data_IF_090154292805
#
_entry.id   IF_090154292805
#
_cell.length_a   1.000
_cell.length_b   1.000
_cell.length_c   1.000
_cell.angle_alpha   90.00
_cell.angle_beta   90.00
_cell.angle_gamma   90.00
#
_symmetry.space_group_name_H-M   'P 1'
#
loop_
_entity.id
_entity.type
_entity.pdbx_description
1 polymer ?
#
# COMPACT_ATOMS: atom_id res chain seq x y z
N UNK A 1 -4.32 58.75 19.44
CA UNK A 1 -4.33 58.03 18.13
C UNK A 1 -3.14 57.01 17.93
N UNK A 2 -3.81 56.54 17.92
CA UNK A 2 -3.88 54.73 18.11
C UNK A 2 -4.28 53.76 17.04
N UNK A 3 -4.17 54.28 15.56
CA UNK A 3 -3.96 53.74 13.79
C UNK A 3 -2.88 52.98 14.02
N UNK A 4 -1.87 52.29 14.43
CA UNK A 4 -0.88 51.53 14.42
C UNK A 4 -1.00 50.45 15.30
N UNK A 5 -2.05 49.88 15.88
CA UNK A 5 -2.08 48.70 16.62
C UNK A 5 -3.28 48.08 15.79
N UNK A 6 -4.13 48.32 14.89
CA UNK A 6 -4.90 47.66 14.26
C UNK A 6 -4.12 46.96 13.12
N UNK A 7 -2.91 47.60 12.46
CA UNK A 7 -2.11 47.19 11.20
C UNK A 7 -1.65 45.49 11.37
N UNK A 8 -1.52 45.74 12.71
CA UNK A 8 -0.43 44.67 13.22
C UNK A 8 -1.07 43.02 13.09
N UNK A 9 -2.62 43.53 13.52
CA UNK A 9 -3.23 42.00 13.78
C UNK A 9 -3.87 41.32 12.43
N UNK A 10 -3.60 41.91 11.21
CA UNK A 10 -3.76 41.21 9.72
C UNK A 10 -2.58 40.36 9.56
N UNK A 11 -1.35 40.26 10.20
CA UNK A 11 -0.44 39.42 9.67
C UNK A 11 0.05 38.41 9.99
N UNK A 12 -1.24 38.12 10.92
CA UNK A 12 -0.59 36.71 11.55
C UNK A 12 -1.35 35.95 11.15
N UNK A 13 -2.24 36.13 10.08
CA UNK A 13 -3.53 35.29 9.61
C UNK A 13 -3.38 34.35 8.07
N UNK A 14 -1.90 34.44 7.75
CA UNK A 14 -1.01 33.62 6.82
C UNK A 14 -0.38 33.12 7.08
N UNK A 15 -0.07 32.70 8.16
CA UNK A 15 0.57 31.39 8.92
C UNK A 15 -0.28 29.44 8.20
N UNK A 16 0.35 29.57 6.83
CA UNK A 16 0.43 28.54 6.25
C UNK A 16 -0.92 27.44 6.82
N UNK A 17 -1.82 27.59 6.14
CA UNK A 17 -2.33 26.33 5.64
C UNK A 17 -1.02 25.53 4.38
N UNK A 18 0.02 25.42 4.79
CA UNK A 18 0.77 24.44 4.32
C UNK A 18 -0.47 23.40 4.69
N UNK A 19 -1.20 23.11 3.41
CA UNK A 19 -1.37 21.57 3.39
C UNK A 19 -0.55 20.92 3.35
N UNK A 20 0.05 20.02 4.32
CA UNK A 20 0.99 19.16 3.74
C UNK A 20 0.20 18.14 3.55
N UNK A 21 0.37 17.92 1.91
CA UNK A 21 -0.60 16.54 1.39
C UNK A 21 0.88 15.41 2.27
N UNK A 22 0.06 15.42 3.26
CA UNK A 22 1.00 14.36 3.67
C UNK A 22 0.74 13.14 2.85
N UNK A 23 1.15 12.59 1.66
CA UNK A 23 1.17 11.49 1.42
C UNK A 23 2.25 10.79 2.80
N UNK A 24 1.01 10.19 3.49
CA UNK A 24 1.21 9.06 4.41
C UNK A 24 2.03 7.92 3.84
N UNK A 25 2.82 7.94 3.64
CA UNK A 25 3.97 6.92 3.96
C UNK A 25 3.34 5.84 5.00
N UNK A 26 2.32 4.86 4.78
CA UNK A 26 1.88 4.21 5.98
C UNK A 26 3.50 3.16 6.00
N UNK A 27 3.93 3.61 7.13
CA UNK A 27 5.52 2.65 7.38
C UNK A 27 5.17 1.64 8.14
N UNK A 28 4.45 0.12 7.80
CA UNK A 28 3.88 -0.63 8.22
C UNK A 28 5.58 -1.08 8.61
N UNK A 29 4.77 -1.74 10.05
CA UNK A 29 6.15 -2.32 10.66
C UNK A 29 6.62 -3.42 10.24
N UNK A 30 7.81 -3.85 10.18
CA UNK A 30 8.71 -5.08 9.40
C UNK A 30 7.68 -6.68 9.86
N UNK A 31 6.96 -7.04 9.07
CA UNK A 31 6.16 -8.26 9.03
C UNK A 31 7.29 -9.13 9.54
N UNK A 32 6.97 -10.00 10.21
CA UNK A 32 8.00 -11.43 10.66
C UNK A 32 8.82 -12.15 9.55
N UNK A 33 10.03 -12.26 10.06
CA UNK A 33 10.34 -13.20 8.43
C UNK A 33 9.76 -14.94 8.90
N UNK A 34 9.18 -15.22 7.62
CA UNK A 34 8.77 -16.47 7.77
C UNK A 34 9.74 -17.37 7.70
N UNK A 35 10.30 -18.18 8.27
CA UNK A 35 10.82 -19.73 8.11
C UNK A 35 10.43 -20.84 6.84
N UNK A 36 10.61 -20.90 5.91
CA UNK A 36 10.26 -21.71 5.16
C UNK A 36 11.53 -22.99 5.19
N UNK A 37 10.87 -24.22 4.87
CA UNK A 37 12.32 -24.91 4.24
C UNK A 37 11.89 -25.61 3.28
N UNK A 38 13.04 -25.04 2.33
CA UNK A 38 13.66 -25.59 0.57
C UNK A 38 14.28 -26.96 0.99
N UNK A 39 13.07 -28.08 -0.14
CA UNK A 39 14.44 -29.16 -0.57
C UNK A 39 15.64 -28.96 -1.69
N UNK A 40 16.89 -28.80 -1.20
CA UNK A 40 18.11 -28.70 -1.42
C UNK A 40 18.62 -30.45 -1.52
N UNK A 41 18.79 -30.89 -2.86
CA UNK A 41 19.40 -32.07 -2.72
C UNK A 41 18.81 -33.74 -1.72
N UNK A 42 17.53 -33.22 -1.26
CA UNK A 42 16.84 -34.22 -0.27
C UNK A 42 17.22 -33.92 0.84
N UNK A 43 18.00 -32.86 1.20
CA UNK A 43 17.70 -32.05 2.81
C UNK A 43 17.37 -31.03 2.97
N UNK A 44 16.60 -30.95 3.73
CA UNK A 44 16.11 -29.34 4.49
C UNK A 44 16.24 -28.56 4.52
N UNK A 45 16.91 -27.58 3.96
CA UNK A 45 17.82 -26.18 4.47
C UNK A 45 16.39 -25.40 4.57
N UNK A 46 16.93 -24.64 6.11
CA UNK A 46 16.03 -23.53 6.63
C UNK A 46 16.39 -22.40 5.50
N UNK A 47 15.43 -22.10 4.78
CA UNK A 47 15.72 -20.85 3.66
C UNK A 47 14.95 -19.41 4.40
N UNK A 48 15.53 -18.26 5.02
CA UNK A 48 15.10 -17.17 5.05
C UNK A 48 14.38 -16.13 4.63
N UNK A 49 12.93 -16.57 3.92
CA UNK A 49 12.30 -15.62 2.95
C UNK A 49 12.25 -14.13 3.40
N UNK A 50 12.13 -13.02 3.30
CA UNK A 50 12.01 -11.77 3.77
C UNK A 50 10.58 -11.81 3.47
N UNK A 51 10.16 -11.41 4.56
CA UNK A 51 8.30 -11.55 4.87
C UNK A 51 7.99 -10.69 3.65
N UNK A 52 6.67 -11.37 2.88
CA UNK A 52 6.45 -10.39 1.12
C UNK A 52 6.01 -9.33 1.70
N UNK A 53 6.88 -8.37 1.28
CA UNK A 53 6.22 -6.98 1.28
C UNK A 53 4.97 -7.23 0.69
N UNK A 54 4.15 -5.63 0.88
CA UNK A 54 2.60 -5.91 0.87
C UNK A 54 2.18 -4.56 0.41
N UNK A 55 1.68 -4.23 -0.66
CA UNK A 55 0.76 -2.88 -0.95
C UNK A 55 -0.37 -2.49 -1.97
N UNK A 56 -0.72 -1.89 -0.98
CA UNK A 56 -2.15 -1.77 -1.63
C UNK A 56 -1.96 0.12 -2.40
N UNK A 57 -2.19 0.18 -3.78
CA UNK A 57 -2.04 1.25 -4.52
C UNK A 57 -3.53 1.23 -5.19
N UNK A 58 -4.05 2.43 -4.61
CA UNK A 58 -5.37 2.97 -5.76
C UNK A 58 -4.95 4.22 -6.86
N UNK A 59 -5.53 4.03 -8.02
CA UNK A 59 -5.66 4.39 -8.70
C UNK A 59 -6.57 4.08 -9.81
N UNK A 60 -7.35 5.29 -9.97
CA UNK A 60 -8.39 5.53 -11.04
C UNK A 60 -9.42 4.37 -10.91
N UNK A 61 -10.01 4.80 -9.08
CA UNK A 61 -10.85 3.71 -8.98
C UNK A 61 -10.93 2.52 -8.56
N UNK A 62 -9.68 1.60 -8.77
CA UNK A 62 -9.17 0.49 -8.70
C UNK A 62 -8.13 0.68 -7.45
N UNK A 63 -8.25 -0.56 -7.12
CA UNK A 63 -6.94 -1.01 -5.57
C UNK A 63 -6.22 -1.90 -6.76
N UNK A 64 -4.66 -1.98 -6.42
CA UNK A 64 -3.79 -2.49 -6.44
C UNK A 64 -2.84 -3.02 -5.82
N UNK A 65 -3.05 -4.50 -5.37
CA UNK A 65 -2.56 -5.64 -4.79
C UNK A 65 -0.82 -6.02 -4.95
N UNK A 66 0.05 -5.88 -4.74
CA UNK A 66 1.44 -6.24 -4.59
C UNK A 66 1.67 -6.96 -3.49
N UNK A 67 2.81 -7.77 -3.59
CA UNK A 67 3.56 -8.57 -2.50
C UNK A 67 4.90 -9.02 -2.94
N UNK A 68 5.37 -8.44 -4.15
CA UNK A 68 7.04 -8.34 -4.88
C UNK A 68 6.99 -6.49 -5.12
N UNK A 69 7.72 -5.87 -4.21
CA UNK A 69 8.45 -4.64 -4.47
C UNK A 69 8.60 -4.37 -5.89
N UNK A 70 9.05 -5.42 -6.31
CA UNK A 70 9.91 -5.49 -8.01
C UNK A 70 8.55 -5.03 -8.86
N UNK A 71 7.12 -6.00 -8.76
CA UNK A 71 6.39 -5.57 -9.34
C UNK A 71 5.32 -4.65 -8.91
N UNK A 72 5.21 -3.80 -8.07
CA UNK A 72 5.49 -2.32 -7.55
C UNK A 72 6.17 -1.48 -8.16
N UNK A 73 7.58 -1.32 -8.36
CA UNK A 73 7.85 -0.21 -9.32
C UNK A 73 7.63 -0.50 -10.66
N UNK A 74 7.25 -2.56 -11.60
CA UNK A 74 6.98 -2.14 -12.73
C UNK A 74 5.63 -1.71 -13.26
N UNK A 75 5.04 -1.28 -12.00
CA UNK A 75 3.42 -0.97 -11.89
C UNK A 75 3.46 0.37 -11.95
N UNK A 76 4.54 1.42 -11.49
CA UNK A 76 4.83 2.50 -11.12
C UNK A 76 5.15 3.32 -12.46
N UNK A 77 6.07 2.56 -13.05
CA UNK A 77 6.76 2.71 -14.55
C UNK A 77 5.86 2.39 -15.82
N UNK A 78 4.83 1.41 -15.68
CA UNK A 78 4.54 0.74 -16.64
C UNK A 78 2.72 0.90 -16.57
N UNK A 79 1.89 0.93 -15.47
CA UNK A 79 0.83 0.79 -15.10
C UNK A 79 0.12 -0.62 -15.50
N UNK A 80 0.80 -1.62 -15.61
CA UNK A 80 0.51 -3.26 -15.63
C UNK A 80 0.56 -3.78 -13.99
N UNK A 81 -0.81 -4.22 -13.62
CA UNK A 81 -0.59 -4.99 -12.52
C UNK A 81 -0.21 -6.48 -11.94
N UNK A 82 1.08 -6.63 -12.42
CA UNK A 82 1.95 -7.52 -12.94
C UNK A 82 1.75 -8.57 -13.70
N UNK A 83 2.04 -9.92 -13.78
CA UNK A 83 2.58 -10.70 -14.80
C UNK A 83 1.39 -11.74 -15.29
N UNK A 84 0.88 -11.72 -14.16
CA UNK A 84 -0.49 -12.95 -13.81
C UNK A 84 -1.50 -12.27 -13.13
N UNK A 85 -2.20 -11.17 -13.68
CA UNK A 85 -2.74 -10.53 -12.36
C UNK A 85 -4.55 -11.05 -12.51
N UNK A 86 -4.85 -11.55 -10.69
CA UNK A 86 -6.08 -11.61 -10.75
C UNK A 86 -7.50 -10.49 -10.67
N UNK A 87 -8.06 -10.39 -10.90
CA UNK A 87 -9.84 -9.17 -10.49
C UNK A 87 -10.23 -9.50 -9.96
N UNK A 88 -10.34 -9.11 -8.85
CA UNK A 88 -11.75 -9.05 -7.93
C UNK A 88 -12.73 -8.27 -7.79
N UNK A 89 -13.58 -8.53 -8.51
CA UNK A 89 -14.61 -7.18 -9.26
C UNK A 89 -15.75 -7.08 -7.77
N UNK A 90 -15.79 -6.08 -7.08
CA UNK A 90 -16.73 -5.52 -5.92
C UNK A 90 -15.83 -5.74 -4.89
N UNK A 91 -14.30 -6.38 -4.61
CA UNK A 91 -13.87 -6.21 -3.30
C UNK A 91 -12.72 -5.51 -2.23
N UNK A 92 -12.84 -4.69 -3.40
CA UNK A 92 -12.88 -3.31 -2.30
C UNK A 92 -13.72 -3.02 -0.96
N UNK A 93 -13.31 -1.87 0.00
CA UNK A 93 -14.54 -1.97 1.01
C UNK A 93 -15.48 -0.77 0.48
N UNK A 94 -15.37 -0.37 -0.81
CA UNK A 94 -16.34 0.30 -1.23
C UNK A 94 -17.06 -0.10 -2.37
N UNK A 95 -16.49 -1.33 -2.91
CA UNK A 95 -17.05 -2.17 -3.82
C UNK A 95 -16.30 -1.78 -5.35
N UNK A 96 -15.29 -1.67 -4.81
CA UNK A 96 -14.21 -0.97 -6.23
C UNK A 96 -13.55 -2.85 -6.50
N UNK A 97 -12.90 -2.47 -8.02
CA UNK A 97 -12.37 -3.55 -8.05
C UNK A 97 -10.72 -3.98 -8.07
N UNK A 98 -10.37 -4.98 -7.54
CA UNK A 98 -9.25 -5.11 -6.67
C UNK A 98 -8.57 -5.99 -7.85
N UNK A 99 -7.18 -5.34 -8.53
CA UNK A 99 -6.41 -6.23 -9.33
C UNK A 99 -5.37 -6.86 -8.51
N UNK A 100 -5.14 -8.24 -8.39
CA UNK A 100 -4.10 -8.56 -7.31
C UNK A 100 -2.45 -9.19 -8.34
N UNK A 101 -1.41 -8.82 -8.08
CA UNK A 101 -0.65 -9.40 -8.57
C UNK A 101 -0.03 -10.65 -8.85
N UNK A 102 -0.99 -11.16 -8.16
CA UNK A 102 -0.91 -12.93 -8.22
C UNK A 102 -2.27 -13.82 -7.40
N UNK A 103 -2.57 -15.08 -7.57
CA UNK A 103 -3.58 -15.29 -6.16
C UNK A 103 -2.95 -15.11 -5.12
N UNK A 104 -1.86 -15.25 -5.03
CA UNK A 104 -1.09 -15.18 -3.63
C UNK A 104 -1.29 -14.04 -2.80
N UNK A 105 -1.32 -12.81 -3.54
CA UNK A 105 -1.58 -11.58 -3.19
C UNK A 105 -2.92 -11.22 -2.79
N UNK A 106 -3.65 -11.90 -3.91
CA UNK A 106 -5.48 -12.04 -3.62
C UNK A 106 -5.57 -13.08 -1.85
N UNK A 107 -5.05 -14.24 -1.62
CA UNK A 107 -5.18 -14.71 -0.34
C UNK A 107 -4.35 -13.92 0.83
N UNK A 108 -3.31 -12.86 0.89
CA UNK A 108 -3.21 -11.82 1.66
C UNK A 108 -3.89 -10.62 1.65
N UNK A 109 -4.38 -10.52 0.75
CA UNK A 109 -5.68 -9.29 1.18
C UNK A 109 -6.70 -10.03 1.27
N UNK A 110 -7.44 -10.75 1.06
CA UNK A 110 -8.88 -11.69 1.97
C UNK A 110 -8.38 -12.07 3.59
N UNK A 111 -6.98 -12.57 3.56
CA UNK A 111 -6.70 -12.38 5.45
C UNK A 111 -6.67 -11.24 5.84
N UNK A 112 -6.37 -10.26 5.20
CA UNK A 112 -6.09 -8.75 6.31
C UNK A 112 -7.48 -8.02 6.09
N UNK A 113 -8.29 -8.18 5.49
CA UNK A 113 -9.90 -7.50 5.42
C UNK A 113 -10.73 -8.39 5.37
N UNK A 114 -10.53 -9.62 6.41
CA UNK A 114 -11.60 -10.75 6.75
C UNK A 114 -13.19 -10.05 6.74
N UNK A 115 -13.36 -8.88 7.38
CA UNK A 115 -14.56 -8.26 7.63
C UNK A 115 -15.36 -7.71 6.57
N UNK A 116 -14.73 -8.04 5.05
CA UNK A 116 -15.19 -7.45 4.21
C UNK A 116 -15.63 -9.08 3.13
N UNK A 117 -15.19 -10.00 4.00
CA UNK A 117 -15.61 -11.46 2.85
C UNK A 117 -16.56 -12.59 3.52
N UNK A 118 -16.74 -11.96 4.85
CA UNK A 118 -17.89 -12.50 6.65
C UNK A 118 -19.06 -11.78 5.93
#
# INVERSE_FOLDING_TARGET
>A
MNRLAERILCLFFVIGIAACAATQTVNMPAEPTVEYFKLDGGKLKPGKVKANAYYEIEKQGRIYVFISPKAKEEFEKTGKGGKSPVTGIGFGPNGETVIFESSFAQKEYEKRHKNLFE
#
